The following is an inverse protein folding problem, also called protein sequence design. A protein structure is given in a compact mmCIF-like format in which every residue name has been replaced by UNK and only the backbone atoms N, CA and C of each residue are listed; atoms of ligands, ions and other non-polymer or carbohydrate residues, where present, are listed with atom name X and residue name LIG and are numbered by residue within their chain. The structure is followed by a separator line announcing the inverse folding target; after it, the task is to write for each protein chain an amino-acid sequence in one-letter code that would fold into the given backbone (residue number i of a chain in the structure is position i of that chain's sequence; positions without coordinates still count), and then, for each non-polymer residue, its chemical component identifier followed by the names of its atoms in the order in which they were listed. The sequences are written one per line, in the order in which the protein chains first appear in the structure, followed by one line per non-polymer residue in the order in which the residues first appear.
data_IF_705029006878
#
_entry.id   IF_705029006878
#
_cell.length_a   1.000
_cell.length_b   1.000
_cell.length_c   1.000
_cell.angle_alpha   90.00
_cell.angle_beta   90.00
_cell.angle_gamma   90.00
#
_symmetry.space_group_name_H-M   'P 1'
#
loop_
_entity.id
_entity.type
_entity.pdbx_description
1 polymer ?
#
# COMPACT_ATOMS: atom_id res chain seq x y z
N UNK A 1 2.43 -7.27 14.07
CA UNK A 1 3.30 -6.70 12.55
C UNK A 1 2.92 -6.31 11.93
N UNK A 2 3.87 -5.50 11.23
CA UNK A 2 3.51 -4.64 10.10
C UNK A 2 4.50 -4.98 8.58
N UNK A 3 4.10 -4.64 7.88
CA UNK A 3 4.95 -4.38 6.47
C UNK A 3 5.10 -3.39 5.92
N UNK A 4 5.43 -2.67 5.05
CA UNK A 4 5.47 -1.47 3.97
C UNK A 4 5.70 -2.45 2.93
N UNK A 5 4.98 -2.00 2.07
CA UNK A 5 5.84 -2.59 0.59
C UNK A 5 5.75 -1.22 -0.20
N UNK A 6 6.94 -1.16 -1.26
CA UNK A 6 7.08 -0.44 -1.90
C UNK A 6 6.25 -0.72 -3.44
N UNK A 7 5.22 0.06 -3.61
CA UNK A 7 4.70 0.21 -4.80
C UNK A 7 6.21 0.56 -6.29
N UNK A 8 5.97 -0.65 -7.32
CA UNK A 8 7.54 -0.31 -7.90
C UNK A 8 6.98 1.05 -9.27
N UNK A 9 6.55 1.90 -8.43
CA UNK A 9 6.24 3.03 -9.53
C UNK A 9 6.50 4.39 -8.91
N UNK A 10 7.34 5.58 -10.42
CA UNK A 10 7.48 6.77 -9.68
C UNK A 10 6.61 7.72 -10.45
N UNK A 11 5.58 8.08 -9.65
CA UNK A 11 4.85 9.16 -9.57
C UNK A 11 4.68 10.04 -10.37
N UNK A 12 6.32 10.96 -10.30
CA UNK A 12 6.87 12.27 -10.88
C UNK A 12 6.61 11.69 -12.87
N UNK A 13 6.14 10.43 -12.89
CA UNK A 13 6.13 10.42 -14.73
C UNK A 13 4.72 10.48 -15.31
N UNK A 14 4.14 10.30 -14.23
CA UNK A 14 2.49 10.52 -14.75
C UNK A 14 2.14 11.69 -15.73
N UNK A 15 1.67 10.95 -16.71
CA UNK A 15 0.82 12.57 -17.65
C UNK A 15 -0.26 12.87 -16.77
N UNK A 16 -1.12 14.32 -17.08
CA UNK A 16 -1.83 14.84 -16.82
C UNK A 16 -3.03 13.24 -17.06
N UNK A 17 -4.17 13.34 -16.44
CA UNK A 17 -4.98 12.36 -16.27
C UNK A 17 -5.22 10.88 -15.52
N UNK A 18 -6.28 10.41 -15.77
CA UNK A 18 -5.55 9.01 -14.97
C UNK A 18 -4.73 7.90 -14.91
N UNK A 19 -3.78 7.64 -14.16
CA UNK A 19 -3.30 7.10 -14.08
C UNK A 19 -3.05 5.40 -13.48
N UNK A 20 -3.28 4.32 -13.55
CA UNK A 20 -3.09 3.11 -12.74
C UNK A 20 -2.22 2.44 -13.33
N UNK A 21 -1.92 2.00 -11.96
CA UNK A 21 -0.86 0.94 -11.84
C UNK A 21 -1.35 -0.66 -11.72
N UNK A 22 -1.22 -1.62 -12.46
CA UNK A 22 -1.48 -2.90 -12.45
C UNK A 22 -0.58 -3.92 -12.49
N UNK A 23 -0.68 -4.57 -11.11
CA UNK A 23 0.85 -5.76 -11.18
C UNK A 23 0.64 -6.09 -9.65
N UNK A 24 0.77 -7.53 -9.38
CA UNK A 24 1.26 -7.90 -8.00
C UNK A 24 2.47 -7.11 -7.37
N UNK A 25 1.54 -7.16 -6.12
CA UNK A 25 2.74 -6.63 -4.76
C UNK A 25 3.01 -8.17 -3.87
N UNK A 26 4.63 -8.19 -3.52
CA UNK A 26 4.71 -9.33 -2.71
C UNK A 26 4.93 -8.78 -1.49
N UNK A 27 4.48 -9.54 -0.87
CA UNK A 27 4.48 -9.57 0.91
C UNK A 27 5.54 -10.63 1.68
N UNK A 28 6.42 -9.65 2.61
CA UNK A 28 7.80 -10.66 3.02
C UNK A 28 6.85 -11.66 3.69
N UNK A 29 7.59 -12.75 3.43
CA UNK A 29 7.56 -14.36 3.77
C UNK A 29 7.80 -14.21 5.61
N UNK A 30 8.48 -13.28 6.07
CA UNK A 30 8.67 -12.77 7.54
C UNK A 30 7.33 -12.43 8.39
N UNK A 31 6.69 -12.67 7.50
CA UNK A 31 5.02 -11.57 7.93
C UNK A 31 4.13 -12.48 8.19
N UNK A 32 3.73 -12.86 9.05
CA UNK A 32 3.01 -14.10 10.29
C UNK A 32 1.71 -14.06 9.01
N UNK A 33 1.17 -15.22 8.93
CA UNK A 33 -0.36 -15.28 8.71
C UNK A 33 -1.41 -14.40 9.67
N UNK A 34 -2.30 -13.82 9.05
CA UNK A 34 -3.27 -13.11 10.08
C UNK A 34 -3.50 -12.07 9.04
N UNK A 35 -5.05 -11.66 10.24
CA UNK A 35 -5.84 -10.29 9.35
C UNK A 35 -5.18 -9.15 9.47
N UNK A 36 -4.77 -8.56 8.77
CA UNK A 36 -3.84 -7.42 8.55
C UNK A 36 -4.87 -5.94 8.25
N UNK A 37 -5.15 -4.57 8.45
CA UNK A 37 -5.20 -3.42 8.27
C UNK A 37 -4.12 -3.17 6.87
N UNK A 38 -4.96 -3.06 5.97
CA UNK A 38 -4.59 -2.33 4.41
C UNK A 38 -4.71 -0.86 3.99
N UNK A 39 -3.25 -0.35 4.07
CA UNK A 39 -3.24 0.96 4.41
C UNK A 39 -2.70 1.89 3.19
N UNK A 40 -3.02 2.37 2.83
CA UNK A 40 -2.23 3.49 1.52
C UNK A 40 -1.25 4.85 2.47
N UNK A 41 -0.45 5.56 1.45
CA UNK A 41 0.04 6.31 1.28
C UNK A 41 1.45 6.53 0.60
N UNK A 42 0.93 8.09 0.18
CA UNK A 42 1.84 8.20 -0.64
C UNK A 42 3.47 9.35 0.37
N UNK A 43 4.62 8.21 0.30
CA UNK A 43 5.79 8.40 1.01
C UNK A 43 6.29 9.58 0.71
N UNK A 44 7.28 10.64 1.88
CA UNK A 44 8.59 11.24 1.07
C UNK A 44 9.55 10.29 0.98
N UNK A 45 10.05 10.53 -0.64
CA UNK A 45 11.73 9.51 -0.20
C UNK A 45 12.32 9.67 1.02
N UNK A 46 12.87 10.46 1.03
CA UNK A 46 13.96 10.92 2.47
C UNK A 46 13.27 10.95 3.61
N UNK A 47 12.45 10.91 4.11
CA UNK A 47 11.95 10.27 5.70
C UNK A 47 10.76 9.23 5.45
N UNK A 48 10.92 8.37 4.31
CA UNK A 48 9.97 7.09 4.68
C UNK A 48 8.31 7.81 4.99
N UNK A 49 8.15 8.87 5.41
CA UNK A 49 6.52 9.02 6.23
C UNK A 49 5.59 9.29 4.97
N UNK A 50 4.23 9.43 5.51
CA UNK A 50 3.44 10.32 4.69
C UNK A 50 3.67 11.44 4.83
N UNK A 51 3.90 11.84 3.13
CA UNK A 51 4.05 13.19 2.87
C UNK A 51 2.94 14.00 1.98
N UNK A 52 1.79 13.11 1.31
CA UNK A 52 0.82 13.81 0.74
C UNK A 52 -0.63 13.84 1.25
N UNK A 53 -1.50 14.43 1.27
CA UNK A 53 -2.95 14.14 1.77
C UNK A 53 -3.88 13.72 0.00
N UNK A 54 -4.37 12.49 0.46
CA UNK A 54 -5.07 12.91 -0.90
C UNK A 54 -6.27 13.42 -0.47
N UNK A 55 -6.80 13.40 -1.67
CA UNK A 55 -8.57 14.27 -1.68
C UNK A 55 -9.66 13.24 -1.14
N UNK A 56 -9.46 12.35 -0.22
CA UNK A 56 -10.63 11.36 0.24
C UNK A 56 -11.02 11.50 1.59
N UNK A 57 -11.51 11.07 2.18
CA UNK A 57 -11.85 10.96 3.67
C UNK A 57 -11.06 9.95 4.18
N UNK A 58 -10.69 9.51 5.87
CA UNK A 58 -10.51 8.89 6.09
C UNK A 58 -8.95 8.54 6.41
N UNK A 59 -7.98 9.89 6.81
CA UNK A 59 -6.76 10.04 6.70
C UNK A 59 -6.90 9.60 8.40
N UNK A 60 -5.63 9.10 8.94
CA UNK A 60 -5.97 8.31 10.05
C UNK A 60 -4.47 9.17 11.06
N UNK A 61 -4.08 9.84 12.12
CA UNK A 61 -3.49 10.77 12.36
C UNK A 61 -2.25 10.83 11.95
N UNK A 62 -1.89 9.50 11.79
CA UNK A 62 -0.37 8.85 11.54
C UNK A 62 -0.31 9.69 9.57
N UNK A 63 -1.35 9.57 9.50
CA UNK A 63 -1.18 10.46 7.92
C UNK A 63 -1.43 8.98 6.73
N UNK A 64 -1.53 7.85 7.09
CA UNK A 64 -2.02 6.39 6.38
C UNK A 64 -3.66 6.78 5.81
N UNK A 65 -3.90 5.97 4.99
CA UNK A 65 -5.11 5.86 4.78
C UNK A 65 -5.74 4.13 5.04
N UNK A 66 -6.87 3.94 5.64
CA UNK A 66 -7.01 2.71 6.13
C UNK A 66 -8.02 2.29 5.05
N UNK A 67 -7.68 1.14 3.99
CA UNK A 67 -8.82 1.05 3.15
C UNK A 67 -9.72 -0.45 3.52
N UNK A 68 -9.09 -1.27 4.18
CA UNK A 68 -10.40 -2.50 4.40
C UNK A 68 -8.91 -3.46 5.42
N UNK A 69 -9.49 -4.62 5.41
CA UNK A 69 -8.85 -5.85 5.66
C UNK A 69 -8.58 -7.11 4.83
N UNK A 70 -7.38 -7.24 4.92
CA UNK A 70 -6.67 -8.12 4.34
C UNK A 70 -6.36 -9.59 4.97
N UNK A 71 -6.37 -10.89 4.67
CA UNK A 71 -6.24 -12.13 4.95
C UNK A 71 -4.72 -12.20 4.67
N UNK A 72 -3.72 -12.72 5.29
CA UNK A 72 -2.24 -13.43 4.98
C UNK A 72 -2.09 -14.39 4.84
N UNK A 73 -1.72 -15.50 4.26
CA UNK A 73 -1.79 -16.81 4.13
C UNK A 73 -0.45 -17.76 3.80
N UNK A 74 -0.24 -18.33 3.56
CA UNK A 74 1.16 -19.25 2.73
C UNK A 74 0.77 -19.75 2.09
N UNK A 75 -0.09 -19.94 2.31
CA UNK A 75 -0.70 -20.73 0.60
C UNK A 75 -1.35 -19.90 -0.34
N UNK A 76 -0.48 -19.39 -1.51
CA UNK A 76 -1.43 -18.66 -2.70
C UNK A 76 -2.57 -19.75 -3.09
N UNK A 77 -3.52 -19.11 -3.18
CA UNK A 77 -4.78 -19.61 -3.85
C UNK A 77 -4.37 -19.07 -5.43
N UNK A 78 -4.71 -20.03 -6.03
CA UNK A 78 -4.92 -19.74 -7.65
C UNK A 78 -5.74 -18.77 -8.00
N UNK A 79 -5.69 -17.89 -8.21
CA UNK A 79 -6.63 -16.79 -9.11
C UNK A 79 -7.29 -17.77 -10.00
N UNK A 80 -8.75 -17.40 -10.17
CA UNK A 80 -9.61 -17.89 -10.35
C UNK A 80 -9.53 -16.98 -11.97
#
# INVERSE_FOLDING_TARGET
DSAVIHVPVDVRKWLPGDAVYDGSLYVPDTLPEGTYDFRVAMLDPRSGKPAIRFAIAGRDPDGWYTEGQIRVSAEQRPQQ
#
